data_IF_334714361119
#
_entry.id   IF_334714361119
#
_cell.length_a   1.000
_cell.length_b   1.000
_cell.length_c   1.000
_cell.angle_alpha   90.00
_cell.angle_beta   90.00
_cell.angle_gamma   90.00
#
_symmetry.space_group_name_H-M   'P 1'
#
loop_
_entity.id
_entity.type
_entity.pdbx_description
1 polymer ?
#
# COMPACT_ATOMS: atom_id res chain seq x y z
N UNK A 1 22.58 -62.30 -4.12
CA UNK A 1 23.16 -61.06 -5.31
C UNK A 1 22.86 -59.88 -5.10
N UNK A 2 23.70 -59.20 -4.48
CA UNK A 2 23.66 -57.83 -4.36
C UNK A 2 23.63 -56.82 -5.51
N UNK A 3 22.36 -56.09 -5.16
CA UNK A 3 21.95 -54.41 -5.99
C UNK A 3 20.85 -53.90 -5.08
N UNK A 4 20.76 -52.71 -4.67
CA UNK A 4 21.64 -51.58 -4.69
C UNK A 4 21.09 -51.30 -3.32
N UNK A 5 22.05 -50.74 -2.22
CA UNK A 5 23.09 -49.47 -1.71
C UNK A 5 23.00 -47.60 -2.64
N UNK A 6 22.67 -47.48 -1.94
CA UNK A 6 23.03 -45.70 -1.92
C UNK A 6 21.75 -45.05 -2.05
N UNK A 7 21.02 -44.72 -0.87
CA UNK A 7 21.05 -43.13 -0.60
C UNK A 7 21.89 -42.64 0.45
N UNK A 8 22.80 -42.26 0.15
CA UNK A 8 23.89 -42.00 0.86
C UNK A 8 24.58 -40.50 0.76
N UNK A 9 23.71 -39.34 1.12
CA UNK A 9 23.87 -37.95 0.98
C UNK A 9 23.09 -37.44 1.56
N UNK A 10 23.05 -37.39 2.89
CA UNK A 10 23.81 -36.23 3.37
C UNK A 10 23.92 -35.33 2.43
N UNK A 11 23.05 -34.22 2.76
CA UNK A 11 22.98 -33.10 1.68
C UNK A 11 21.91 -32.48 2.94
N UNK A 12 22.01 -32.17 3.91
CA UNK A 12 22.69 -31.19 4.31
C UNK A 12 23.21 -29.68 3.55
N UNK A 13 21.81 -29.00 2.87
CA UNK A 13 22.06 -27.66 2.77
C UNK A 13 20.97 -27.07 4.28
N UNK A 14 22.25 -27.23 4.65
CA UNK A 14 21.79 -26.18 5.75
C UNK A 14 22.27 -25.11 5.49
N UNK A 15 21.19 -24.34 4.23
CA UNK A 15 21.47 -23.22 4.24
C UNK A 15 21.24 -22.35 5.24
N UNK A 16 22.72 -22.21 6.15
CA UNK A 16 23.14 -20.99 6.55
C UNK A 16 22.51 -19.68 6.36
N UNK A 17 21.48 -19.41 6.75
CA UNK A 17 20.78 -18.08 6.00
C UNK A 17 19.36 -17.90 6.96
N UNK A 18 19.64 -17.99 8.36
CA UNK A 18 19.17 -16.75 9.13
C UNK A 18 19.40 -15.40 8.39
N UNK A 19 18.46 -14.49 7.67
CA UNK A 19 18.93 -13.46 7.10
C UNK A 19 18.02 -12.74 8.29
N UNK A 20 19.26 -12.25 8.88
CA UNK A 20 19.77 -11.30 9.75
C UNK A 20 19.53 -10.11 9.13
N UNK A 21 18.19 -10.11 8.53
CA UNK A 21 18.35 -8.50 7.82
C UNK A 21 18.39 -7.09 8.79
N UNK A 22 19.56 -6.67 9.06
CA UNK A 22 19.82 -5.66 9.76
C UNK A 22 18.63 -4.53 9.81
N UNK A 23 17.83 -4.61 10.84
CA UNK A 23 17.09 -3.47 11.32
C UNK A 23 17.46 -2.44 11.59
N UNK A 24 18.19 -1.42 10.70
CA UNK A 24 19.08 0.18 10.95
C UNK A 24 18.37 0.62 11.72
N UNK A 25 18.07 0.80 13.33
CA UNK A 25 17.67 1.66 13.83
C UNK A 25 18.27 3.18 13.63
N UNK A 26 17.08 3.43 12.99
CA UNK A 26 17.24 4.99 12.47
C UNK A 26 15.95 5.86 13.30
N UNK A 27 17.04 6.90 14.01
CA UNK A 27 16.16 8.29 14.68
C UNK A 27 15.03 8.21 13.93
N UNK A 28 13.91 7.42 14.93
CA UNK A 28 12.27 7.48 13.76
C UNK A 28 11.78 8.07 13.24
N UNK A 29 11.79 9.24 14.87
CA UNK A 29 11.14 10.21 14.50
C UNK A 29 11.38 11.74 13.52
N UNK A 30 12.62 11.36 13.10
CA UNK A 30 12.75 12.41 11.90
C UNK A 30 12.39 12.27 10.74
N UNK A 31 12.62 10.46 10.48
CA UNK A 31 12.53 9.74 9.01
C UNK A 31 10.74 9.37 9.05
N UNK A 32 10.04 9.22 9.95
CA UNK A 32 8.62 9.17 9.87
C UNK A 32 8.04 10.59 9.32
N UNK A 33 8.46 11.49 9.86
CA UNK A 33 7.99 13.15 9.35
C UNK A 33 8.21 12.94 7.86
N UNK A 34 9.66 13.13 7.40
CA UNK A 34 10.00 12.75 5.93
C UNK A 34 8.97 12.01 4.90
N UNK A 35 8.93 10.64 5.68
CA UNK A 35 7.92 9.59 5.04
C UNK A 35 6.25 10.48 4.61
N UNK A 36 5.91 10.90 5.30
CA UNK A 36 4.42 11.76 6.29
C UNK A 36 4.33 12.55 4.97
N UNK A 37 5.43 13.41 5.17
CA UNK A 37 5.64 14.85 4.05
C UNK A 37 5.23 14.26 2.31
N UNK A 38 6.38 13.29 2.31
CA UNK A 38 6.51 12.53 0.41
C UNK A 38 5.39 12.28 0.32
N UNK A 39 4.32 11.37 1.16
CA UNK A 39 3.14 10.31 0.38
C UNK A 39 2.13 11.51 0.81
N UNK A 40 2.16 12.37 1.78
CA UNK A 40 1.26 13.51 2.24
C UNK A 40 1.35 14.67 0.89
N UNK A 41 1.99 14.73 0.23
CA UNK A 41 1.79 15.80 -1.03
C UNK A 41 1.65 14.95 -1.71
N UNK A 42 1.57 13.83 -2.42
CA UNK A 42 1.12 12.94 -3.49
C UNK A 42 -0.21 13.06 -3.62
N UNK A 43 -0.91 13.79 -4.39
CA UNK A 43 -2.75 13.82 -4.57
C UNK A 43 -2.60 12.92 -6.45
N UNK A 44 -3.54 12.12 -5.88
CA UNK A 44 -4.30 10.97 -6.92
C UNK A 44 -5.69 11.68 -7.87
N UNK A 45 -4.94 12.47 -9.04
CA UNK A 45 -6.25 12.94 -9.21
C UNK A 45 -6.92 12.07 -10.47
N UNK A 46 -8.26 11.92 -10.65
CA UNK A 46 -8.98 11.66 -11.12
C UNK A 46 -9.97 12.25 -12.56
N UNK A 47 -10.01 12.13 -13.70
CA UNK A 47 -10.78 12.71 -14.61
C UNK A 47 -12.83 13.15 -13.99
N UNK A 48 -13.13 13.94 -14.67
CA UNK A 48 -14.65 14.17 -14.22
C UNK A 48 -15.57 13.27 -14.07
N UNK A 49 -16.63 12.58 -13.18
CA UNK A 49 -17.03 11.19 -12.82
C UNK A 49 -16.66 10.32 -13.38
N UNK A 50 -14.96 10.04 -13.16
CA UNK A 50 -14.53 9.09 -13.75
C UNK A 50 -13.55 8.47 -12.16
N UNK A 51 -13.60 6.99 -12.04
CA UNK A 51 -12.68 6.45 -11.26
C UNK A 51 -11.02 5.89 -11.84
N UNK A 52 -11.07 6.37 -13.05
CA UNK A 52 -10.01 5.16 -13.82
C UNK A 52 -8.71 6.35 -13.77
N UNK A 53 -7.25 5.72 -13.17
CA UNK A 53 -6.63 6.18 -12.85
C UNK A 53 -5.83 6.61 -13.77
N UNK A 54 -5.11 7.75 -14.21
CA UNK A 54 -4.26 8.35 -15.35
C UNK A 54 -3.11 7.42 -14.95
N UNK A 55 -2.16 7.62 -16.14
CA UNK A 55 -0.85 7.40 -16.34
C UNK A 55 -0.30 8.21 -15.12
N UNK A 56 -0.25 9.72 -14.84
CA UNK A 56 0.15 10.46 -13.80
C UNK A 56 -0.12 10.18 -12.17
N UNK A 57 -1.43 9.73 -11.95
CA UNK A 57 -2.20 9.18 -10.70
C UNK A 57 -1.07 7.99 -10.49
N UNK A 58 -1.16 7.01 -11.25
CA UNK A 58 -0.17 5.70 -11.43
C UNK A 58 1.10 6.12 -10.84
N UNK A 59 1.81 6.85 -11.47
CA UNK A 59 2.86 6.95 -10.96
C UNK A 59 3.21 7.58 -9.83
N UNK A 60 2.37 7.96 -9.28
CA UNK A 60 2.41 8.90 -8.06
C UNK A 60 1.78 7.83 -6.83
N UNK A 61 1.10 6.50 -7.18
CA UNK A 61 0.87 5.52 -6.64
C UNK A 61 1.91 4.80 -6.07
N UNK A 62 2.71 4.21 -7.77
CA UNK A 62 4.11 3.66 -7.23
C UNK A 62 5.07 3.91 -6.28
N UNK A 63 4.84 5.48 -6.72
CA UNK A 63 5.69 6.26 -5.83
C UNK A 63 5.69 5.91 -4.14
N UNK A 64 4.35 6.19 -4.23
CA UNK A 64 4.09 5.84 -2.69
C UNK A 64 4.13 4.52 -2.43
N UNK A 65 4.13 3.31 -3.30
CA UNK A 65 4.28 1.45 -2.92
C UNK A 65 5.85 1.51 -2.47
N UNK A 66 6.68 2.70 -3.15
CA UNK A 66 8.18 2.47 -3.15
C UNK A 66 8.42 2.81 -1.83
N UNK A 67 7.78 3.96 -0.76
CA UNK A 67 8.22 4.31 0.29
C UNK A 67 7.57 3.34 0.81
N UNK A 68 6.38 2.83 0.89
CA UNK A 68 5.52 1.65 1.32
C UNK A 68 6.57 0.50 1.77
N UNK A 69 7.42 0.05 0.67
CA UNK A 69 8.55 -1.20 0.60
C UNK A 69 10.05 -0.83 1.37
N UNK A 70 10.36 0.18 1.28
CA UNK A 70 10.91 0.81 1.77
C UNK A 70 10.97 0.95 3.46
N UNK A 71 9.78 1.07 3.95
CA UNK A 71 9.61 1.47 5.88
C UNK A 71 8.61 0.00 6.05
N UNK A 72 8.97 -1.04 6.12
CA UNK A 72 8.17 -2.00 6.22
C UNK A 72 6.76 -1.64 7.42
N UNK A 73 6.99 -0.76 8.28
CA UNK A 73 6.71 -0.38 9.76
C UNK A 73 5.63 0.48 9.18
N UNK A 74 5.37 1.15 8.21
CA UNK A 74 4.32 1.90 7.72
C UNK A 74 2.72 1.31 6.99
N UNK A 75 2.16 2.22 7.55
CA UNK A 75 0.71 1.74 7.19
C UNK A 75 0.02 2.80 6.77
N UNK A 76 -0.47 2.18 5.25
CA UNK A 76 -0.94 3.88 4.70
C UNK A 76 -3.16 3.63 4.70
N UNK A 77 -3.49 4.61 4.41
CA UNK A 77 -5.32 4.68 4.66
C UNK A 77 -5.19 5.46 3.18
N UNK A 78 -6.14 5.39 2.20
CA UNK A 78 -6.46 5.34 1.17
C UNK A 78 -7.70 6.03 1.69
N UNK A 79 -8.21 7.36 1.58
CA UNK A 79 -9.50 8.35 1.50
C UNK A 79 -9.59 9.41 0.53
N UNK A 80 -11.13 8.43 -0.09
CA UNK A 80 -11.42 9.92 -1.20
C UNK A 80 -11.86 10.87 -0.67
N UNK A 81 -11.63 11.95 -1.64
CA UNK A 81 -12.25 13.39 -1.21
C UNK A 81 -13.15 13.51 -2.93
N UNK A 82 -14.13 14.36 -2.68
CA UNK A 82 -14.77 14.87 -3.72
C UNK A 82 -15.38 16.09 -3.52
N UNK A 83 -15.64 17.06 -4.40
CA UNK A 83 -15.58 18.25 -4.11
C UNK A 83 -17.33 18.22 -4.17
N UNK A 84 -17.42 19.65 -3.10
CA UNK A 84 -18.56 19.77 -3.24
C UNK A 84 -20.27 20.25 -4.07
N UNK A 85 -19.57 19.97 -4.99
CA UNK A 85 -20.77 19.77 -6.72
C UNK A 85 -21.34 18.42 -6.35
N UNK A 86 -23.09 18.71 -6.02
CA UNK A 86 -23.94 17.67 -5.63
C UNK A 86 -24.20 16.99 -4.19
N UNK A 87 -24.86 15.91 -4.51
CA UNK A 87 -25.43 15.50 -3.61
C UNK A 87 -24.37 14.57 -2.64
N UNK A 88 -24.65 14.55 -1.56
CA UNK A 88 -23.67 14.24 -0.29
C UNK A 88 -23.26 12.80 -0.69
N UNK A 89 -24.29 12.21 -0.87
CA UNK A 89 -24.47 10.65 -1.28
C UNK A 89 -23.69 9.91 -1.90
N UNK A 90 -24.00 10.64 -3.11
CA UNK A 90 -23.43 10.52 -4.62
C UNK A 90 -21.78 10.89 -4.63
N UNK A 91 -21.60 12.33 -3.67
CA UNK A 91 -19.76 11.91 -3.72
C UNK A 91 -19.28 11.77 -3.02
N UNK A 92 -20.19 10.72 -1.75
CA UNK A 92 -19.48 9.37 -0.99
C UNK A 92 -18.99 8.29 -1.22
N UNK A 93 -19.92 8.05 -2.33
CA UNK A 93 -20.27 6.51 -3.26
C UNK A 93 -18.76 6.40 -4.38
N UNK A 94 -19.23 7.87 -5.03
CA UNK A 94 -17.48 8.26 -5.98
C UNK A 94 -16.48 8.29 -5.06
N UNK A 95 -16.36 8.77 -3.54
CA UNK A 95 -15.14 9.13 -3.02
C UNK A 95 -14.67 7.27 -2.78
N UNK A 96 -16.09 6.91 -2.30
CA UNK A 96 -15.47 5.52 -1.84
C UNK A 96 -14.89 4.63 -3.34
N UNK A 97 -15.48 4.13 -4.58
CA UNK A 97 -15.03 3.45 -5.71
C UNK A 97 -13.44 4.55 -6.09
N UNK A 98 -13.45 5.57 -5.91
CA UNK A 98 -12.15 5.80 -6.45
C UNK A 98 -10.88 5.08 -5.53
N UNK A 99 -11.04 5.27 -4.10
CA UNK A 99 -10.36 4.80 -3.09
C UNK A 99 -10.22 3.37 -3.24
N UNK A 100 -11.06 2.62 -4.27
CA UNK A 100 -11.51 0.81 -4.43
C UNK A 100 -10.08 0.46 -5.33
N UNK A 101 -10.47 1.88 -6.53
CA UNK A 101 -9.72 1.58 -7.40
C UNK A 101 -8.21 1.68 -7.46
N UNK A 102 -7.85 2.46 -6.64
CA UNK A 102 -6.47 2.84 -6.04
C UNK A 102 -5.83 2.09 -4.96
N UNK A 103 -7.14 1.35 -4.42
CA UNK A 103 -6.78 0.19 -3.31
C UNK A 103 -5.86 -1.16 -4.75
N UNK A 104 -7.38 -1.61 -5.39
CA UNK A 104 -7.01 -2.48 -6.42
C UNK A 104 -6.14 -1.97 -7.22
N UNK A 105 -5.45 -1.48 -7.88
CA UNK A 105 -4.05 -1.10 -8.57
C UNK A 105 -2.98 -1.24 -7.55
N UNK A 106 -2.99 -0.87 -6.39
CA UNK A 106 -2.01 -1.12 -5.72
C UNK A 106 -1.56 -2.93 -5.29
N UNK A 107 -2.76 -3.00 -5.01
CA UNK A 107 -2.97 -4.51 -4.94
C UNK A 107 -2.57 -5.97 -6.43
N UNK A 108 -2.93 -5.23 -7.23
CA UNK A 108 -2.32 -5.56 -8.68
C UNK A 108 -0.79 -5.51 -8.60
N UNK A 109 -0.53 -4.37 -8.10
CA UNK A 109 1.12 -4.14 -8.64
C UNK A 109 2.03 -4.96 -7.69
N UNK A 110 1.33 -4.97 -6.26
CA UNK A 110 2.20 -5.78 -5.24
C UNK A 110 1.16 -6.22 -4.14
N UNK A 111 1.07 -7.73 -3.92
CA UNK A 111 -0.04 -8.28 -3.67
C UNK A 111 0.03 -8.60 -1.78
N UNK A 112 1.56 -8.76 -2.02
CA UNK A 112 1.69 -8.89 -0.24
C UNK A 112 1.46 -7.38 0.52
N UNK A 113 1.48 -6.40 -0.14
CA UNK A 113 1.22 -5.24 0.87
C UNK A 113 -0.41 -4.82 1.30
N UNK A 114 -0.88 -5.46 0.56
CA UNK A 114 -2.30 -6.14 1.18
C UNK A 114 -2.75 -5.54 2.37
N UNK A 115 -2.23 -6.15 3.20
CA UNK A 115 -2.69 -6.37 4.07
C UNK A 115 -2.02 -4.44 5.21
N UNK A 116 -1.67 -3.95 4.61
CA UNK A 116 -0.50 -2.83 5.20
C UNK A 116 -1.85 -1.58 4.18
N UNK A 117 -2.77 -1.79 3.51
CA UNK A 117 -3.61 -1.27 2.79
C UNK A 117 -4.70 -0.89 3.17
N UNK A 118 -5.47 -0.01 4.05
CA UNK A 118 -6.37 0.62 4.80
C UNK A 118 -7.20 1.38 3.64
N UNK A 119 -8.58 1.23 4.09
CA UNK A 119 -9.73 2.32 3.37
C UNK A 119 -10.32 2.67 4.05
N UNK A 120 -10.37 4.20 3.87
CA UNK A 120 -11.26 4.65 5.64
C UNK A 120 -12.83 5.42 4.36
N UNK A 121 -13.61 4.99 5.21
CA UNK A 121 -14.67 5.28 4.49
C UNK A 121 -14.98 6.90 5.54
N UNK A 122 -15.38 7.85 4.57
CA UNK A 122 -15.84 8.93 5.17
C UNK A 122 -17.30 8.71 5.54
N UNK A 123 -17.27 9.21 7.33
CA UNK A 123 -18.24 8.85 8.07
C UNK A 123 -19.45 10.23 7.75
N UNK A 124 -20.55 10.57 8.07
CA UNK A 124 -21.37 11.43 8.00
C UNK A 124 -20.90 12.24 9.12
N UNK A 125 -20.45 13.34 9.41
CA UNK A 125 -20.33 14.44 10.21
C UNK A 125 -21.69 14.53 10.69
N UNK A 126 -22.27 13.79 11.67
CA UNK A 126 -23.25 14.32 12.05
C UNK A 126 -22.56 15.80 12.83
N UNK A 127 -23.40 16.68 12.32
CA UNK A 127 -23.51 18.37 13.04
C UNK A 127 -24.10 18.05 14.11
N UNK A 128 -23.52 18.16 15.06
CA UNK A 128 -24.21 18.24 16.87
C UNK A 128 -24.40 19.77 16.51
N UNK A 129 -26.05 19.63 17.28
CA UNK A 129 -26.95 20.78 16.62
C UNK A 129 -26.47 21.28 18.21
#
# INVERSE_FOLDING_TARGET
MWSRLIIMCCFCLLLTGVSSCPKKGVNTTNKMNAVVKQIGDKRVFFGYDESSISEVSADALLDVMEVLQNNPDAKVTLTGHTDNRGSHEYNLALGARRADAAKKFMVSCTPYLENRISKKRKKEKKRKR
#
